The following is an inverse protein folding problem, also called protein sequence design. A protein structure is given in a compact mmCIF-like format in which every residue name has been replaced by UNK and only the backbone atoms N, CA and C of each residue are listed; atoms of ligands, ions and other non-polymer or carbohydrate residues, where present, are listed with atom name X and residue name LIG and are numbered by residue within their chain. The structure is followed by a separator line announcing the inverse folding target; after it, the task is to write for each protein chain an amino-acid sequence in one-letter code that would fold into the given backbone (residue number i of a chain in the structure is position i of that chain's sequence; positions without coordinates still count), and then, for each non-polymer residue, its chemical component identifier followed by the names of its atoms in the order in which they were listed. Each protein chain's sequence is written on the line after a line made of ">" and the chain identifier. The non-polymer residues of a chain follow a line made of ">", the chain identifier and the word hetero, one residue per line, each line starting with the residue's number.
data_IF_163482441647
#
_entry.id   IF_163482441647
#
_cell.length_a   1.000
_cell.length_b   1.000
_cell.length_c   1.000
_cell.angle_alpha   90.00
_cell.angle_beta   90.00
_cell.angle_gamma   90.00
#
_symmetry.space_group_name_H-M   'P 1'
#
loop_
_entity.id
_entity.type
_entity.pdbx_description
1 polymer ?
#
# COMPACT_ATOMS: atom_id res chain seq x y z
N UNK A 1 -13.57 -17.32 0.32
CA UNK A 1 -12.07 -16.75 0.71
C UNK A 1 -11.66 -17.14 2.06
N UNK A 2 -11.07 -17.93 2.88
CA UNK A 2 -10.72 -17.40 4.35
C UNK A 2 -9.60 -16.93 4.99
N UNK A 3 -9.29 -15.94 5.78
CA UNK A 3 -7.96 -15.14 5.75
C UNK A 3 -7.57 -15.88 7.54
N UNK A 4 -6.43 -16.07 7.27
CA UNK A 4 -6.07 -16.11 8.96
C UNK A 4 -4.95 -15.58 9.12
N UNK A 5 -4.74 -14.48 10.19
CA UNK A 5 -3.78 -13.63 10.69
C UNK A 5 -3.52 -14.03 12.14
N UNK A 6 -2.06 -14.59 12.24
CA UNK A 6 -1.39 -14.77 13.43
C UNK A 6 -0.95 -13.99 13.76
N UNK A 7 -0.83 -13.83 15.19
CA UNK A 7 -0.37 -12.44 16.03
C UNK A 7 0.40 -12.96 16.72
N UNK A 8 1.35 -13.21 16.87
CA UNK A 8 2.86 -12.99 17.52
C UNK A 8 3.48 -12.64 18.58
N UNK A 9 2.77 -11.64 18.81
CA UNK A 9 3.51 -10.58 19.85
C UNK A 9 2.05 -9.09 20.28
N UNK A 10 2.47 -7.30 20.28
CA UNK A 10 2.02 -6.78 20.39
C UNK A 10 1.69 -6.26 19.06
N UNK A 11 1.01 -6.40 18.65
CA UNK A 11 0.61 -5.66 16.60
C UNK A 11 0.82 -4.53 16.89
N UNK A 12 0.59 -3.82 15.75
CA UNK A 12 0.90 -2.45 14.95
C UNK A 12 -1.13 -2.09 15.20
N UNK A 13 -1.79 -1.79 15.45
CA UNK A 13 -3.27 -1.17 15.39
C UNK A 13 -3.16 -1.42 13.83
N UNK A 14 -2.44 -0.18 12.92
CA UNK A 14 -2.75 -0.11 11.44
C UNK A 14 -2.56 -1.00 10.72
N UNK A 15 -1.72 -1.88 10.98
CA UNK A 15 -1.48 -3.48 9.96
C UNK A 15 -2.60 -4.01 9.84
N UNK A 16 -3.32 -4.05 11.36
CA UNK A 16 -4.18 -5.03 11.29
C UNK A 16 -5.78 -4.38 11.07
N UNK A 17 -6.02 -3.06 11.34
CA UNK A 17 -7.03 -2.00 10.40
C UNK A 17 -7.20 -2.51 8.88
N UNK A 18 -5.67 -2.39 8.50
CA UNK A 18 -5.45 -2.36 7.35
C UNK A 18 -6.06 -3.90 6.92
N UNK A 19 -6.08 -4.77 7.15
CA UNK A 19 -6.42 -6.14 6.73
C UNK A 19 -8.13 -6.10 6.74
N UNK A 20 -8.53 -5.70 8.14
CA UNK A 20 -10.00 -5.35 8.38
C UNK A 20 -10.43 -4.33 7.44
N UNK A 21 -9.89 -3.66 7.01
CA UNK A 21 -10.76 -2.14 5.78
C UNK A 21 -10.74 -2.80 4.49
N UNK A 22 -9.75 -3.73 4.02
CA UNK A 22 -9.47 -3.77 2.98
C UNK A 22 -10.75 -5.17 2.57
N UNK A 23 -11.05 -5.99 3.50
CA UNK A 23 -11.10 -7.29 3.56
C UNK A 23 -12.61 -7.79 4.18
N UNK A 24 -13.37 -7.01 4.72
CA UNK A 24 -14.04 -6.82 5.92
C UNK A 24 -14.99 -5.68 5.27
N UNK A 25 -14.75 -4.89 4.50
CA UNK A 25 -15.70 -3.56 4.30
C UNK A 25 -17.35 -3.68 3.99
N UNK A 26 -18.16 -3.71 4.38
CA UNK A 26 -19.49 -3.35 4.00
C UNK A 26 -19.80 -2.20 2.87
N UNK A 27 -19.14 -1.57 2.67
CA UNK A 27 -19.25 -0.47 1.46
C UNK A 27 -18.96 -1.11 0.07
N UNK A 28 -18.00 -2.22 0.11
CA UNK A 28 -17.61 -2.27 -0.79
C UNK A 28 -18.31 -3.77 -1.50
N UNK A 29 -19.24 -3.76 -2.45
CA UNK A 29 -20.05 -4.92 -2.95
C UNK A 29 -19.49 -6.22 -3.12
N UNK A 30 -18.83 -6.77 -2.14
CA UNK A 30 -18.89 -8.04 -1.97
C UNK A 30 -20.51 -9.24 -1.99
N UNK A 31 -20.83 -9.70 -3.25
CA UNK A 31 -22.62 -10.15 -2.90
C UNK A 31 -22.55 -10.54 -1.94
N UNK A 32 -23.49 -11.32 -1.11
CA UNK A 32 -23.39 -11.77 0.24
C UNK A 32 -23.00 -12.49 0.72
N UNK A 33 -23.02 -13.97 -0.19
CA UNK A 33 -22.10 -15.12 -0.43
C UNK A 33 -20.65 -14.81 -0.52
N UNK A 34 -19.92 -13.93 -1.00
CA UNK A 34 -18.40 -14.09 -1.49
C UNK A 34 -17.75 -13.19 -0.66
N UNK A 35 -18.70 -12.85 0.59
CA UNK A 35 -16.94 -12.05 1.57
C UNK A 35 -16.29 -12.58 2.47
N UNK A 36 -15.06 -12.54 2.25
CA UNK A 36 -13.98 -12.86 3.01
C UNK A 36 -14.12 -13.29 4.24
N UNK A 37 -13.73 -14.15 5.21
CA UNK A 37 -13.63 -14.29 6.62
C UNK A 37 -12.16 -14.16 7.46
N UNK A 38 -12.03 -13.41 8.02
CA UNK A 38 -11.09 -12.66 8.89
C UNK A 38 -11.02 -13.64 9.70
N UNK A 39 -10.08 -14.75 10.16
CA UNK A 39 -10.05 -15.44 11.75
C UNK A 39 -8.37 -14.77 11.97
N UNK A 40 -8.65 -14.16 13.00
CA UNK A 40 -7.22 -13.37 13.98
C UNK A 40 -6.98 -15.03 15.23
N UNK A 41 -5.90 -15.41 14.86
CA UNK A 41 -5.32 -16.67 15.48
C UNK A 41 -4.10 -15.99 16.40
N UNK A 42 -4.40 -16.18 17.70
CA UNK A 42 -3.25 -16.40 18.91
C UNK A 42 -3.24 -17.39 19.98
N UNK A 43 -2.35 -17.67 20.79
CA UNK A 43 -2.17 -18.68 22.56
C UNK A 43 -3.51 -18.46 23.18
N UNK A 44 -4.09 -17.08 23.32
CA UNK A 44 -5.11 -16.41 24.11
C UNK A 44 -6.19 -15.77 23.43
N UNK A 45 -6.95 -15.76 24.07
CA UNK A 45 -8.80 -15.32 23.46
C UNK A 45 -8.79 -13.97 22.50
N UNK A 46 -7.61 -13.14 23.52
CA UNK A 46 -7.44 -11.58 22.64
C UNK A 46 -5.99 -11.38 22.84
N UNK A 47 -5.75 -10.64 21.88
CA UNK A 47 -4.07 -9.97 21.88
C UNK A 47 -4.13 -8.16 21.80
N UNK A 48 -3.40 -8.07 22.32
CA UNK A 48 -3.02 -6.48 22.40
C UNK A 48 -2.73 -6.23 20.94
N UNK A 49 -3.26 -5.19 20.73
CA UNK A 49 -2.61 -3.92 19.74
C UNK A 49 -1.61 -2.70 20.30
N UNK A 50 -0.77 -1.70 19.84
CA UNK A 50 -1.07 -0.83 19.82
C UNK A 50 -1.71 0.15 20.91
N UNK A 51 -1.30 1.46 21.19
CA UNK A 51 -2.51 2.24 21.68
C UNK A 51 -3.51 1.88 22.45
N UNK A 52 -3.49 0.56 23.52
CA UNK A 52 -4.30 0.53 24.33
C UNK A 52 -5.54 -0.37 23.43
N UNK A 53 -5.33 -0.88 22.61
CA UNK A 53 -6.30 -1.22 21.70
C UNK A 53 -6.56 -3.17 21.82
N UNK A 54 -7.45 -3.39 21.94
CA UNK A 54 -7.23 -5.32 21.81
C UNK A 54 -8.26 -5.75 20.77
N UNK A 55 -7.95 -6.93 19.94
CA UNK A 55 -8.45 -7.98 19.08
C UNK A 55 -9.03 -9.48 19.93
N UNK A 56 -10.53 -9.40 19.65
CA UNK A 56 -10.43 -11.05 19.98
C UNK A 56 -10.01 -11.79 18.94
N UNK A 57 -9.15 -13.16 19.65
CA UNK A 57 -9.05 -13.97 18.86
C UNK A 57 -9.05 -15.56 18.56
N UNK A 58 -9.26 -16.25 17.92
CA UNK A 58 -9.44 -17.55 18.19
C UNK A 58 -8.37 -18.14 18.46
N UNK A 59 -8.18 -19.62 19.60
CA UNK A 59 -6.49 -20.03 20.36
C UNK A 59 -6.10 -20.98 19.30
N UNK A 60 -4.69 -20.61 18.83
CA UNK A 60 -4.30 -21.58 17.77
C UNK A 60 -4.41 -22.89 18.21
N UNK A 61 -4.70 -23.27 19.38
CA UNK A 61 -5.04 -24.67 19.39
C UNK A 61 -6.10 -25.59 19.07
N UNK A 62 -7.28 -24.13 18.98
CA UNK A 62 -8.61 -24.44 18.90
C UNK A 62 -9.02 -24.31 17.28
N UNK A 63 -7.99 -23.57 16.71
CA UNK A 63 -7.85 -23.65 14.98
C UNK A 63 -7.37 -24.70 14.58
N UNK A 64 -9.12 -25.14 13.65
CA UNK A 64 -9.04 -26.45 12.67
C UNK A 64 -9.07 -25.95 11.22
N UNK A 65 -9.46 -24.66 11.04
CA UNK A 65 -9.99 -24.58 9.68
C UNK A 65 -8.87 -24.37 8.67
N UNK A 66 -9.15 -24.18 7.40
CA UNK A 66 -8.06 -23.85 6.53
C UNK A 66 -7.88 -22.89 5.83
N UNK A 67 -7.14 -21.90 6.01
CA UNK A 67 -7.08 -20.90 5.19
C UNK A 67 -6.39 -21.04 3.97
N UNK A 68 -7.19 -19.70 3.37
CA UNK A 68 -6.72 -19.54 1.69
C UNK A 68 -5.55 -19.02 1.50
N UNK A 69 -5.30 -17.95 2.46
CA UNK A 69 -4.09 -17.06 2.78
C UNK A 69 -3.96 -16.61 4.00
N UNK A 70 -2.64 -16.95 4.31
CA UNK A 70 -2.20 -16.25 5.50
C UNK A 70 -1.69 -14.71 5.66
N UNK A 71 -2.27 -13.81 6.06
CA UNK A 71 -1.56 -12.37 6.34
C UNK A 71 -1.27 -12.15 7.77
N UNK A 72 0.26 -12.25 7.72
CA UNK A 72 1.06 -11.62 9.09
C UNK A 72 0.92 -9.96 9.07
N UNK A 73 0.59 -9.28 10.24
CA UNK A 73 0.88 -7.78 10.54
C UNK A 73 2.27 -7.90 10.87
N UNK A 74 2.60 -6.58 11.19
CA UNK A 74 3.56 -5.84 12.11
C UNK A 74 3.41 -6.06 13.56
N UNK A 75 4.82 -6.06 14.21
CA UNK A 75 4.36 -6.12 15.72
C UNK A 75 5.00 -5.24 16.26
N UNK A 76 4.80 -4.47 17.14
CA UNK A 76 5.12 -3.33 18.15
C UNK A 76 6.35 -4.14 18.67
N UNK A 77 7.63 -2.78 19.10
CA UNK A 77 9.03 -2.84 19.73
C UNK A 77 9.73 -3.52 19.11
N UNK A 78 10.66 -3.52 17.30
CA UNK A 78 11.32 -3.95 17.22
C UNK A 78 12.89 -3.13 17.41
N UNK A 79 12.41 -2.18 18.96
CA UNK A 79 13.66 -1.32 19.29
C UNK A 79 14.81 -2.28 20.53
N UNK A 80 13.47 -3.22 21.09
CA UNK A 80 14.02 -4.04 21.86
C UNK A 80 15.47 -5.16 21.17
N UNK A 81 14.99 -5.41 19.88
CA UNK A 81 15.62 -6.16 19.08
C UNK A 81 16.87 -5.88 19.01
N UNK A 82 16.76 -4.36 18.45
CA UNK A 82 17.88 -3.26 17.98
C UNK A 82 19.17 -3.43 19.12
N UNK A 83 18.65 -3.47 20.33
CA UNK A 83 19.34 -2.88 21.52
C UNK A 83 19.79 -4.05 22.53
N UNK A 84 19.80 -5.21 22.26
CA UNK A 84 20.24 -6.19 22.91
C UNK A 84 21.18 -7.30 22.15
N UNK A 85 22.28 -6.51 21.27
CA UNK A 85 23.36 -7.32 20.39
C UNK A 85 24.17 -8.36 21.15
N UNK A 86 23.99 -8.03 22.64
CA UNK A 86 25.26 -8.51 23.86
C UNK A 86 24.66 -9.72 23.87
N UNK A 87 23.39 -10.57 23.27
CA UNK A 87 23.78 -12.44 24.01
C UNK A 87 23.63 -13.11 23.19
N UNK A 88 23.71 -13.01 21.80
CA UNK A 88 23.47 -14.19 20.99
C UNK A 88 21.80 -14.69 20.50
N UNK A 89 20.90 -14.36 21.25
CA UNK A 89 20.01 -15.03 21.22
C UNK A 89 19.10 -14.31 20.76
N UNK A 90 19.29 -13.50 19.89
CA UNK A 90 18.41 -12.74 19.32
C UNK A 90 16.97 -13.53 18.45
N UNK A 91 17.24 -14.13 17.88
CA UNK A 91 16.03 -15.39 17.14
C UNK A 91 14.92 -15.43 18.64
N UNK A 92 14.82 -15.61 19.63
CA UNK A 92 13.98 -15.81 20.90
C UNK A 92 13.35 -14.31 21.02
N UNK A 93 14.02 -13.30 20.93
CA UNK A 93 13.68 -11.69 21.40
C UNK A 93 13.00 -11.18 20.55
N UNK A 94 12.70 -11.53 19.04
CA UNK A 94 11.76 -10.89 18.08
C UNK A 94 10.07 -10.76 18.69
N UNK A 95 9.76 -11.94 19.61
CA UNK A 95 8.78 -11.80 19.78
C UNK A 95 8.91 -11.46 21.52
N UNK A 96 8.44 -10.49 21.78
CA UNK A 96 8.89 -9.66 23.24
C UNK A 96 7.84 -10.27 24.56
N UNK A 97 6.51 -10.85 24.03
CA UNK A 97 5.39 -10.74 24.92
C UNK A 97 5.52 -12.33 25.48
N UNK A 98 5.33 -13.45 24.97
CA UNK A 98 5.82 -14.83 25.27
C UNK A 98 6.45 -15.51 23.64
N UNK A 99 7.57 -15.78 24.37
CA UNK A 99 8.25 -16.97 23.60
C UNK A 99 7.61 -18.44 23.24
N UNK A 100 6.83 -18.70 24.02
CA UNK A 100 6.05 -20.14 23.23
C UNK A 100 4.67 -19.66 22.65
N UNK A 101 4.29 -18.33 22.80
CA UNK A 101 3.58 -18.30 21.23
C UNK A 101 3.93 -18.08 20.41
N UNK A 102 5.23 -17.64 20.10
CA UNK A 102 5.92 -16.73 18.73
C UNK A 102 6.36 -18.26 18.23
N UNK A 103 6.67 -19.25 19.04
CA UNK A 103 7.02 -20.72 19.03
C UNK A 103 5.79 -21.76 17.92
N UNK A 104 4.84 -21.53 18.83
CA UNK A 104 3.72 -22.06 18.51
C UNK A 104 3.21 -21.69 16.93
N UNK A 105 3.08 -20.55 17.12
CA UNK A 105 2.93 -19.60 15.78
C UNK A 105 3.49 -20.12 14.32
N UNK A 106 5.26 -20.10 14.67
CA UNK A 106 6.22 -20.48 13.76
C UNK A 106 5.81 -21.80 13.06
N UNK A 107 5.53 -23.04 14.08
CA UNK A 107 5.73 -24.11 13.86
C UNK A 107 4.27 -24.48 13.30
N UNK A 108 3.19 -23.84 13.45
CA UNK A 108 2.15 -23.69 12.65
C UNK A 108 2.15 -23.08 11.24
N UNK A 109 3.20 -21.40 11.03
CA UNK A 109 3.50 -20.73 9.67
C UNK A 109 4.31 -22.20 8.78
N UNK A 110 5.04 -23.18 9.42
CA UNK A 110 5.62 -24.24 9.00
C UNK A 110 4.92 -25.49 8.55
N UNK A 111 4.07 -25.69 8.82
CA UNK A 111 3.12 -26.84 8.87
C UNK A 111 1.83 -26.11 7.48
N UNK A 112 1.93 -24.98 7.43
CA UNK A 112 0.83 -24.14 6.48
C UNK A 112 1.65 -23.61 5.27
N UNK A 113 3.03 -24.02 5.09
CA UNK A 113 3.60 -23.15 4.31
C UNK A 113 2.94 -23.48 2.64
N UNK A 114 2.01 -24.37 2.57
CA UNK A 114 1.42 -24.49 0.93
C UNK A 114 0.33 -23.16 0.68
N UNK A 115 0.07 -22.81 1.90
CA UNK A 115 -0.79 -22.08 1.71
C UNK A 115 -0.48 -20.36 1.05
N UNK A 116 -1.18 -19.42 0.48
CA UNK A 116 0.15 -18.39 0.22
C UNK A 116 -0.23 -17.64 1.48
N UNK A 117 1.24 -16.85 1.63
CA UNK A 117 1.88 -16.11 3.03
C UNK A 117 1.84 -14.48 2.41
N UNK A 118 1.10 -14.21 3.06
CA UNK A 118 1.60 -12.08 2.56
C UNK A 118 2.08 -11.88 4.21
N UNK A 119 3.61 -11.32 4.56
CA UNK A 119 4.13 -10.78 5.60
C UNK A 119 3.95 -9.47 5.39
N UNK A 120 3.80 -8.29 6.48
CA UNK A 120 3.47 -7.05 6.51
C UNK A 120 4.67 -6.37 7.17
N UNK A 121 5.46 -4.93 7.22
CA UNK A 121 6.09 -4.42 8.12
C UNK A 121 7.21 -5.38 8.81
N UNK A 122 7.07 -5.40 10.13
CA UNK A 122 7.84 -6.11 10.79
C UNK A 122 7.64 -7.45 11.25
N UNK A 123 6.05 -7.98 10.65
CA UNK A 123 5.75 -8.93 10.87
C UNK A 123 6.23 -10.19 9.71
N UNK A 124 7.66 -9.40 8.60
CA UNK A 124 8.09 -10.16 7.61
C UNK A 124 9.25 -11.05 8.92
N UNK A 125 9.78 -10.40 9.76
CA UNK A 125 10.65 -11.48 10.85
C UNK A 125 10.18 -12.71 11.27
N UNK A 126 8.37 -12.68 11.48
CA UNK A 126 7.93 -14.00 11.79
C UNK A 126 8.09 -14.87 10.90
N UNK A 127 8.07 -14.47 9.41
CA UNK A 127 8.20 -14.99 8.75
C UNK A 127 9.72 -15.94 8.19
N UNK A 128 10.32 -14.79 8.49
CA UNK A 128 11.69 -14.88 8.10
C UNK A 128 12.28 -16.30 9.59
N UNK A 129 11.96 -16.23 10.38
CA UNK A 129 12.14 -17.43 11.77
C UNK A 129 11.87 -18.52 11.02
N UNK A 130 10.60 -18.79 10.35
CA UNK A 130 9.71 -20.28 9.83
C UNK A 130 11.03 -20.99 8.78
N UNK A 131 12.33 -19.95 8.75
CA UNK A 131 12.85 -20.37 7.16
C UNK A 131 12.27 -20.32 5.43
N UNK A 132 11.03 -20.24 5.70
CA UNK A 132 10.40 -19.96 4.53
C UNK A 132 11.34 -18.98 3.59
N UNK A 133 11.38 -17.88 3.56
CA UNK A 133 12.77 -16.60 3.26
C UNK A 133 13.61 -17.31 2.54
N UNK A 134 14.51 -18.48 2.83
CA UNK A 134 15.77 -18.80 2.58
C UNK A 134 15.58 -18.72 0.96
N UNK A 135 16.26 -17.86 0.35
CA UNK A 135 16.36 -17.85 -1.36
C UNK A 135 14.83 -16.87 -1.68
N UNK A 136 14.80 -16.38 -0.57
CA UNK A 136 13.52 -15.73 -1.26
C UNK A 136 13.73 -13.88 -1.45
N UNK A 137 13.33 -13.41 -2.30
CA UNK A 137 13.66 -11.92 -2.12
C UNK A 137 12.47 -11.17 -1.83
N UNK A 138 12.91 -10.71 -0.61
CA UNK A 138 11.72 -10.55 0.68
C UNK A 138 11.89 -8.74 0.99
N UNK A 139 11.51 -7.83 1.34
CA UNK A 139 11.74 -6.49 1.77
C UNK A 139 10.75 -6.37 3.32
N UNK A 140 11.39 -5.72 4.50
CA UNK A 140 10.27 -4.96 5.27
C UNK A 140 10.48 -3.60 5.79
N UNK A 141 10.00 -3.24 6.80
CA UNK A 141 9.86 -1.93 7.41
C UNK A 141 11.19 -1.64 7.44
N UNK A 142 11.58 -0.05 6.45
CA UNK A 142 12.52 0.48 6.00
C UNK A 142 14.00 0.45 7.37
N UNK A 143 13.43 1.35 8.65
CA UNK A 143 14.81 0.65 9.74
C UNK A 143 15.29 -0.20 9.68
N UNK A 144 14.96 -1.15 9.68
CA UNK A 144 15.20 -2.93 9.76
C UNK A 144 15.09 -3.72 8.58
N UNK A 145 15.61 -3.37 7.81
CA UNK A 145 16.16 -3.65 6.53
C UNK A 145 17.49 -4.60 6.50
N UNK A 146 18.48 -3.84 7.40
CA UNK A 146 19.50 -4.39 7.88
C UNK A 146 19.69 -5.22 8.70
N UNK A 147 18.92 -5.45 9.77
CA UNK A 147 18.60 -5.98 10.92
C UNK A 147 18.09 -7.36 10.41
N UNK A 148 17.30 -7.53 9.65
CA UNK A 148 16.74 -8.64 8.53
C UNK A 148 17.82 -9.47 7.75
N UNK A 149 18.41 -8.58 7.23
CA UNK A 149 19.75 -9.30 6.34
C UNK A 149 20.99 -9.47 7.15
N UNK A 150 21.07 -8.99 8.15
CA UNK A 150 22.11 -9.53 9.44
C UNK A 150 21.32 -10.41 10.16
N UNK A 151 20.25 -10.93 10.31
CA UNK A 151 19.54 -12.10 11.17
C UNK A 151 19.17 -12.99 10.32
N UNK A 152 19.00 -12.65 9.15
CA UNK A 152 18.58 -14.14 8.05
C UNK A 152 19.25 -14.01 6.56
N UNK A 153 20.30 -14.31 7.33
CA UNK A 153 21.23 -14.13 5.89
C UNK A 153 20.99 -14.92 4.50
N UNK A 154 20.19 -15.81 4.53
CA UNK A 154 19.69 -16.53 3.76
C UNK A 154 18.49 -15.99 2.42
N UNK A 155 17.88 -14.78 3.08
CA UNK A 155 16.82 -14.45 2.33
C UNK A 155 17.64 -13.26 2.39
N UNK A 156 16.89 -13.24 0.59
CA UNK A 156 17.21 -11.96 -0.47
C UNK A 156 16.78 -10.99 -0.19
N UNK A 157 17.09 -9.97 0.72
CA UNK A 157 16.35 -8.71 1.63
C UNK A 157 16.85 -7.58 0.38
N UNK A 158 15.75 -6.92 -0.28
CA UNK A 158 15.56 -5.82 -1.03
C UNK A 158 15.23 -4.64 -0.41
N UNK A 159 16.61 -3.99 -0.26
CA UNK A 159 16.27 -2.46 0.26
C UNK A 159 15.60 -1.43 -0.65
N UNK A 160 15.63 -1.91 -2.06
CA UNK A 160 14.83 -0.51 -2.90
C UNK A 160 13.39 -0.88 -3.47
N UNK A 161 12.75 -1.84 -2.61
CA UNK A 161 11.51 -2.63 -2.71
C UNK A 161 10.65 -1.89 -1.50
N UNK A 162 8.94 -1.97 -1.79
CA UNK A 162 8.36 -1.70 -1.14
C UNK A 162 7.22 -2.70 -0.70
N UNK A 163 7.21 -3.65 -1.91
CA UNK A 163 6.79 -5.04 -2.07
C UNK A 163 7.22 -5.87 -2.84
N UNK A 164 7.63 -7.35 -2.32
CA UNK A 164 8.18 -8.03 -3.27
C UNK A 164 6.96 -9.45 -3.38
N UNK A 165 6.70 -9.86 -4.38
CA UNK A 165 5.84 -10.84 -4.58
C UNK A 165 6.86 -12.37 -5.12
N UNK A 166 6.84 -13.59 -4.71
CA UNK A 166 7.75 -14.54 -5.22
C UNK A 166 5.81 -15.67 -5.58
N UNK A 167 6.22 -15.50 -6.92
CA UNK A 167 4.76 -16.60 -7.37
C UNK A 167 4.68 -17.89 -7.26
N UNK A 168 6.04 -18.42 -7.33
CA UNK A 168 6.82 -19.53 -6.98
C UNK A 168 6.31 -20.78 -6.01
N UNK A 169 6.80 -19.77 -4.54
CA UNK A 169 6.66 -19.89 -3.23
C UNK A 169 5.46 -19.07 -2.70
N UNK A 170 4.57 -18.52 -3.48
CA UNK A 170 3.56 -17.73 -2.51
C UNK A 170 3.60 -16.85 -1.75
N UNK A 171 4.36 -16.16 -1.81
CA UNK A 171 5.33 -15.67 -0.51
C UNK A 171 5.19 -13.88 -0.87
N UNK A 172 4.47 -12.92 -0.27
CA UNK A 172 4.60 -11.52 0.00
C UNK A 172 5.12 -10.93 0.79
N UNK A 173 6.21 -10.01 0.72
CA UNK A 173 5.98 -9.27 1.46
C UNK A 173 6.14 -7.74 0.85
N UNK A 174 6.21 -6.73 2.55
CA UNK A 174 5.94 -5.28 2.42
C UNK A 174 6.47 -4.20 3.43
N UNK A 175 6.70 -3.48 3.05
CA UNK A 175 7.47 -2.49 3.58
C UNK A 175 6.80 -2.20 4.95
N UNK A 176 5.56 -2.45 5.25
CA UNK A 176 4.82 -1.36 6.39
C UNK A 176 4.44 0.06 6.08
N UNK A 177 3.46 0.06 6.87
CA UNK A 177 3.16 1.83 6.33
C UNK A 177 2.00 1.77 6.11
N UNK A 178 1.81 3.00 5.00
CA UNK A 178 0.86 3.03 3.98
C UNK A 178 0.91 1.73 3.06
N UNK A 179 1.82 1.13 2.75
CA UNK A 179 2.16 -0.12 1.80
C UNK A 179 1.87 -1.00 1.88
N UNK A 180 0.83 -1.28 3.66
CA UNK A 180 0.12 -2.36 3.86
C UNK A 180 -1.08 -2.40 2.90
N UNK A 181 -1.72 -1.28 2.96
CA UNK A 181 -3.33 -1.37 2.12
C UNK A 181 -2.53 -1.05 0.79
N UNK A 182 -1.48 -0.87 0.59
CA UNK A 182 -1.28 -1.22 -1.29
C UNK A 182 -0.94 -3.14 -1.53
N UNK A 183 -0.62 -4.16 -0.27
CA UNK A 183 -0.50 -5.13 -0.38
C UNK A 183 -1.69 -6.02 -0.08
N UNK A 184 -2.44 -5.03 0.68
CA UNK A 184 -3.71 -5.83 0.90
C UNK A 184 -4.41 -5.70 -0.67
N UNK A 185 -4.81 -4.64 -1.25
CA UNK A 185 -5.52 -4.20 -2.60
C UNK A 185 -5.20 -5.01 -3.51
N UNK A 186 -3.23 -5.57 -3.76
CA UNK A 186 -2.76 -6.48 -4.36
C UNK A 186 -3.20 -7.76 -3.62
N UNK A 187 -3.54 -8.19 -2.90
CA UNK A 187 -3.89 -9.96 -2.58
C UNK A 187 -5.28 -9.32 -2.93
N UNK A 188 -6.22 -8.51 -2.64
CA UNK A 188 -7.51 -8.60 -3.48
C UNK A 188 -7.59 -8.54 -5.14
N UNK A 189 -7.02 -8.25 -5.36
CA UNK A 189 -6.80 -8.40 -6.83
C UNK A 189 -6.67 -9.64 -7.34
N UNK A 190 -5.83 -10.05 -6.39
CA UNK A 190 -5.44 -11.40 -7.07
C UNK A 190 -6.21 -12.28 -6.95
N UNK A 191 -7.40 -12.69 -5.52
CA UNK A 191 -7.79 -13.17 -5.30
C UNK A 191 -9.61 -13.34 -5.95
N UNK A 192 -9.96 -11.96 -5.48
CA UNK A 192 -11.71 -11.52 -5.89
C UNK A 192 -11.28 -10.35 -7.24
N UNK A 193 -10.42 -10.45 -7.91
CA UNK A 193 -10.12 -9.63 -9.09
C UNK A 193 -9.61 -8.27 -9.09
N UNK A 194 -9.64 -7.75 -10.29
CA UNK A 194 -8.70 -5.98 -10.50
C UNK A 194 -9.93 -5.30 -10.36
N UNK A 195 -11.36 -5.61 -10.65
CA UNK A 195 -12.37 -4.71 -10.68
C UNK A 195 -12.92 -4.45 -9.30
N UNK A 196 -12.90 -5.08 -7.83
CA UNK A 196 -12.91 -5.15 -6.87
C UNK A 196 -12.11 -4.31 -6.12
N UNK A 197 -10.33 -4.45 -6.22
CA UNK A 197 -9.50 -3.95 -6.10
C UNK A 197 -9.47 -2.41 -6.44
N UNK A 198 -9.72 -1.90 -7.61
CA UNK A 198 -9.86 -1.03 -7.97
C UNK A 198 -11.02 -0.20 -7.31
N UNK A 199 -12.23 -0.57 -7.21
CA UNK A 199 -13.69 0.02 -6.22
C UNK A 199 -13.13 0.09 -5.10
N UNK A 200 -12.23 -0.84 -4.36
CA UNK A 200 -11.94 -0.75 -3.07
C UNK A 200 -10.74 0.60 -2.70
N UNK A 201 -9.99 0.14 -3.98
CA UNK A 201 -8.66 1.56 -3.56
C UNK A 201 -9.24 2.75 -4.18
N UNK A 202 -10.40 2.89 -4.83
CA UNK A 202 -11.26 4.52 -4.77
C UNK A 202 -11.88 4.60 -3.60
N UNK A 203 -12.47 3.83 -3.27
CA UNK A 203 -13.31 4.47 -1.79
C UNK A 203 -12.49 4.77 -0.58
N UNK A 204 -10.89 4.28 -0.76
CA UNK A 204 -9.84 4.98 0.07
C UNK A 204 -9.22 5.82 -0.85
N UNK A 205 -9.22 6.38 -1.89
CA UNK A 205 -8.84 7.45 -2.39
C UNK A 205 -7.47 7.28 -2.32
N UNK A 206 -7.18 6.14 -2.87
CA UNK A 206 -5.44 5.20 -3.14
C UNK A 206 -5.81 5.48 -4.45
N UNK A 207 -4.65 5.99 -4.88
CA UNK A 207 -3.77 5.78 -6.16
C UNK A 207 -3.21 4.22 -6.57
N UNK A 208 -4.34 3.91 -7.18
CA UNK A 208 -4.36 2.51 -7.61
C UNK A 208 -4.46 2.27 -8.92
N UNK A 209 -4.07 1.30 -10.07
CA UNK A 209 -2.62 0.95 -9.22
C UNK A 209 -1.51 2.14 -9.24
N UNK A 210 -0.43 1.63 -7.66
CA UNK A 210 0.63 2.30 -7.86
C UNK A 210 1.73 1.53 -8.16
N UNK A 211 2.41 1.92 -8.84
CA UNK A 211 4.07 1.68 -9.61
C UNK A 211 4.43 0.74 -8.86
N UNK A 212 4.33 0.63 -7.29
CA UNK A 212 4.77 -0.15 -6.73
C UNK A 212 4.67 -1.61 -6.47
N UNK A 213 3.23 -1.79 -6.99
CA UNK A 213 2.19 -2.93 -7.00
C UNK A 213 2.28 -3.93 -8.54
N UNK A 214 3.10 -4.81 -8.71
CA UNK A 214 2.78 -5.88 -9.23
C UNK A 214 2.51 -5.52 -10.98
N UNK A 215 4.16 -7.04 -11.53
CA UNK A 215 3.84 -7.45 -12.57
C UNK A 215 4.03 -8.83 -11.83
N UNK A 216 3.05 -9.62 -12.16
CA UNK A 216 3.37 -11.02 -12.07
C UNK A 216 4.47 -11.27 -12.93
N UNK A 217 5.28 -11.66 -12.92
CA UNK A 217 5.81 -12.08 -13.86
C UNK A 217 6.21 -14.11 -13.89
N UNK A 218 5.74 -14.32 -15.19
CA UNK A 218 5.55 -15.73 -15.39
C UNK A 218 6.92 -16.56 -15.05
N UNK A 219 7.33 -17.15 -13.54
CA UNK A 219 8.69 -17.78 -13.53
C UNK A 219 9.82 -16.87 -13.84
N UNK A 220 9.95 -15.19 -13.92
CA UNK A 220 10.89 -14.67 -13.24
C UNK A 220 11.06 -13.92 -11.68
N UNK A 221 11.94 -13.41 -11.04
CA UNK A 221 12.03 -12.91 -9.77
C UNK A 221 11.34 -11.41 -10.04
N UNK A 222 10.26 -11.70 -9.08
CA UNK A 222 9.53 -10.16 -9.16
C UNK A 222 10.12 -9.26 -8.86
N UNK A 223 10.92 -8.77 -9.59
CA UNK A 223 11.55 -7.43 -9.89
C UNK A 223 10.69 -6.44 -9.94
N UNK A 224 10.11 -5.61 -8.87
CA UNK A 224 9.78 -3.96 -9.72
C UNK A 224 11.17 -3.55 -10.36
N UNK A 225 10.91 -3.20 -11.04
CA UNK A 225 11.85 -2.74 -12.25
C UNK A 225 13.00 -2.04 -10.90
N UNK A 226 14.24 -2.07 -11.16
CA UNK A 226 14.52 -1.46 -10.79
C UNK A 226 14.55 0.02 -11.51
N UNK A 227 14.22 1.12 -11.04
CA UNK A 227 13.61 2.32 -11.57
C UNK A 227 14.55 1.94 -12.92
N UNK A 228 14.56 1.86 -14.14
CA UNK A 228 14.77 1.87 -15.15
C UNK A 228 15.44 3.16 -15.40
N UNK A 229 16.62 3.43 -15.88
CA UNK A 229 17.04 4.56 -15.82
C UNK A 229 15.68 5.98 -16.42
N UNK A 230 15.52 5.06 -17.47
CA UNK A 230 13.88 5.93 -18.22
C UNK A 230 13.18 5.71 -17.15
N UNK A 231 12.70 4.93 -16.46
CA UNK A 231 11.66 5.32 -15.04
C UNK A 231 12.40 6.56 -13.99
N UNK A 232 13.31 6.57 -14.11
CA UNK A 232 13.98 7.83 -12.73
C UNK A 232 13.79 9.14 -13.92
N UNK A 233 14.12 8.63 -15.27
CA UNK A 233 13.84 9.95 -16.21
C UNK A 233 12.63 10.68 -16.08
N UNK A 234 11.16 9.53 -16.34
CA UNK A 234 9.95 10.04 -16.27
C UNK A 234 9.58 10.64 -14.93
N UNK A 235 9.61 10.00 -14.17
CA UNK A 235 9.45 10.06 -12.49
C UNK A 235 10.15 11.33 -12.00
N UNK A 236 11.44 12.10 -12.98
CA UNK A 236 11.83 12.83 -12.56
C UNK A 236 11.34 14.20 -13.59
N UNK A 237 10.73 13.95 -14.51
CA UNK A 237 10.29 14.98 -15.69
C UNK A 237 8.48 15.15 -14.80
N UNK A 238 7.83 14.15 -14.41
CA UNK A 238 6.73 14.14 -13.47
C UNK A 238 6.95 15.68 -12.36
N UNK A 239 7.90 15.21 -11.66
CA UNK A 239 8.37 16.04 -10.66
C UNK A 239 8.35 17.43 -11.18
N UNK A 240 9.15 17.73 -11.71
CA UNK A 240 9.35 19.37 -12.82
C UNK A 240 8.05 19.23 -13.16
N UNK A 241 7.24 18.96 -13.63
CA UNK A 241 5.67 19.32 -14.36
C UNK A 241 4.91 19.67 -13.36
N UNK A 242 4.90 19.01 -12.31
CA UNK A 242 4.42 19.59 -10.97
C UNK A 242 4.84 20.90 -10.39
N UNK A 243 6.02 21.32 -10.55
CA UNK A 243 6.56 21.83 -9.89
C UNK A 243 6.09 23.15 -10.94
N UNK A 244 5.88 22.74 -12.24
CA UNK A 244 5.88 24.33 -13.64
C UNK A 244 4.06 23.69 -14.08
N UNK A 245 3.34 23.72 -13.32
CA UNK A 245 1.91 23.19 -14.18
C UNK A 245 1.46 24.29 -15.28
N UNK A 246 1.91 25.44 -14.36
CA UNK A 246 1.13 26.77 -15.73
C UNK A 246 1.83 26.99 -16.75
N UNK A 247 2.94 25.90 -17.25
CA UNK A 247 3.85 25.83 -18.58
C UNK A 247 2.89 25.09 -19.43
N UNK A 248 3.23 25.50 -20.96
CA UNK A 248 2.31 24.82 -21.86
C UNK A 248 2.89 23.26 -22.02
N UNK A 249 2.48 22.46 -21.18
CA UNK A 249 2.71 20.94 -21.11
C UNK A 249 2.04 20.40 -22.03
N UNK A 250 2.33 19.94 -23.07
CA UNK A 250 1.74 18.80 -24.06
C UNK A 250 2.63 17.68 -24.52
N UNK A 251 1.61 16.81 -24.77
CA UNK A 251 2.29 15.80 -25.58
C UNK A 251 3.84 15.59 -26.08
N UNK A 252 4.04 16.41 -27.01
CA UNK A 252 5.30 16.90 -28.01
C UNK A 252 6.16 17.46 -26.81
N UNK A 253 5.73 18.62 -25.89
CA UNK A 253 6.78 19.15 -25.00
C UNK A 253 7.51 17.58 -23.98
N UNK A 254 6.78 17.02 -23.27
CA UNK A 254 6.65 15.96 -22.50
C UNK A 254 7.95 15.06 -23.37
N UNK A 255 6.99 14.73 -24.62
CA UNK A 255 8.16 14.06 -25.11
C UNK A 255 10.00 14.63 -25.62
N UNK A 256 9.27 15.77 -25.83
CA UNK A 256 10.76 16.41 -26.12
C UNK A 256 11.77 16.70 -24.82
N UNK A 257 11.26 16.93 -23.80
CA UNK A 257 12.04 16.94 -22.47
C UNK A 257 12.53 15.71 -22.37
N UNK A 258 11.73 14.41 -22.59
CA UNK A 258 12.71 13.12 -21.91
C UNK A 258 13.32 12.68 -23.49
N UNK A 259 13.75 13.70 -24.47
CA UNK A 259 14.65 12.81 -25.79
C UNK A 259 13.72 11.94 -26.35
N UNK A 260 12.55 11.93 -26.58
CA UNK A 260 11.61 10.81 -27.00
C UNK A 260 11.08 10.96 -27.89
N UNK A 261 10.01 10.42 -28.97
CA UNK A 261 9.25 10.58 -29.79
C UNK A 261 8.28 10.70 -28.79
N UNK A 262 7.41 11.13 -29.90
CA UNK A 262 5.54 11.05 -29.10
C UNK A 262 5.33 9.42 -28.46
N UNK A 263 5.21 8.65 -29.47
CA UNK A 263 4.93 7.47 -29.15
C UNK A 263 5.62 7.04 -28.80
N UNK A 264 7.17 6.60 -28.55
CA UNK A 264 7.67 5.96 -27.20
C UNK A 264 7.63 6.61 -26.39
N UNK A 265 7.51 8.35 -26.18
CA UNK A 265 7.33 8.56 -24.72
C UNK A 265 5.40 8.05 -24.25
N UNK A 266 5.06 7.92 -24.70
CA UNK A 266 3.74 7.70 -24.53
C UNK A 266 3.23 6.15 -23.91
N UNK A 267 4.36 5.48 -24.87
CA UNK A 267 4.00 4.23 -24.26
C UNK A 267 5.03 3.52 -22.99
N UNK A 268 5.87 4.30 -22.75
CA UNK A 268 6.65 4.44 -21.59
C UNK A 268 6.05 5.11 -20.44
N UNK A 269 5.60 6.01 -21.00
CA UNK A 269 4.67 7.20 -19.83
C UNK A 269 3.44 5.96 -18.91
N UNK A 270 2.94 5.49 -20.00
CA UNK A 270 1.68 4.59 -19.49
C UNK A 270 2.48 3.41 -19.05
N UNK A 271 3.55 2.67 -19.17
CA UNK A 271 3.94 1.64 -18.38
C UNK A 271 4.34 2.09 -17.46
N UNK A 272 5.23 3.06 -16.92
CA UNK A 272 5.65 3.90 -15.92
C UNK A 272 4.31 4.53 -14.37
N UNK A 273 3.56 5.31 -15.62
CA UNK A 273 2.98 5.60 -14.61
C UNK A 273 1.56 5.11 -14.46
N UNK A 274 1.15 3.52 -15.55
CA UNK A 274 -0.14 3.10 -15.25
C UNK A 274 -1.64 3.81 -15.97
N UNK A 275 -1.22 5.04 -16.36
CA UNK A 275 -2.36 6.30 -17.24
C UNK A 275 -1.71 7.01 -18.43
N UNK A 276 -2.28 7.47 -19.42
CA UNK A 276 -1.31 7.87 -20.33
C UNK A 276 -1.27 9.36 -20.10
N UNK A 277 -0.26 9.91 -21.09
CA UNK A 277 0.34 11.39 -20.18
C UNK A 277 -0.38 12.32 -20.36
N UNK A 278 -1.47 12.32 -20.88
CA UNK A 278 -2.35 13.48 -21.00
C UNK A 278 -3.75 13.27 -20.16
N UNK A 279 -4.23 12.31 -19.56
CA UNK A 279 -4.87 11.97 -18.44
C UNK A 279 -4.18 12.45 -17.00
N UNK A 280 -2.60 11.81 -16.92
CA UNK A 280 -2.12 12.28 -15.96
C UNK A 280 -1.80 13.50 -15.95
N UNK A 281 -1.56 14.39 -16.94
CA UNK A 281 -1.52 16.12 -16.70
C UNK A 281 -2.47 16.92 -15.97
N UNK A 282 -3.92 16.13 -16.69
CA UNK A 282 -5.33 16.68 -17.01
C UNK A 282 -5.30 16.20 -15.15
N UNK A 283 -5.59 15.60 -14.27
CA UNK A 283 -5.28 14.96 -12.97
C UNK A 283 -5.15 15.94 -12.13
N UNK A 284 -3.18 16.09 -12.78
CA UNK A 284 -2.39 16.82 -12.15
C UNK A 284 -3.32 18.25 -11.62
N UNK A 285 -3.34 18.91 -12.90
CA UNK A 285 -3.88 20.47 -13.00
C UNK A 285 -5.19 20.51 -12.18
N UNK A 286 -6.30 19.53 -12.05
CA UNK A 286 -7.61 19.54 -11.10
C UNK A 286 -7.01 19.03 -10.13
N UNK A 287 -5.87 18.63 -9.74
CA UNK A 287 -5.55 18.35 -8.04
C UNK A 287 -4.97 19.63 -7.55
N UNK A 288 -4.55 20.59 -8.48
CA UNK A 288 -3.81 21.65 -8.09
C UNK A 288 -5.05 22.52 -8.34
N UNK A 289 -6.16 22.41 -8.63
CA UNK A 289 -6.82 23.65 -8.70
C UNK A 289 -7.93 23.66 -7.49
N UNK A 290 -8.16 22.18 -7.17
CA UNK A 290 -8.53 21.69 -6.28
C UNK A 290 -8.78 22.69 -5.12
N UNK A 291 -7.15 22.30 -4.75
CA UNK A 291 -6.14 23.36 -3.57
C UNK A 291 -6.18 24.66 -4.17
N UNK A 292 -6.34 25.35 -4.51
CA UNK A 292 -6.15 26.46 -5.02
C UNK A 292 -7.94 27.24 -4.67
N UNK A 293 -8.53 26.30 -5.04
CA UNK A 293 -9.97 26.49 -4.70
C UNK A 293 -10.23 26.23 -3.39
N UNK A 294 -9.37 25.47 -2.45
CA UNK A 294 -9.79 25.42 -0.76
C UNK A 294 -9.07 26.40 -0.19
N UNK A 295 -7.72 26.88 -0.63
CA UNK A 295 -7.16 27.67 0.12
C UNK A 295 -6.94 29.06 -0.17
N UNK A 296 -7.61 29.42 -1.30
CA UNK A 296 -7.50 30.83 -1.58
C UNK A 296 -8.84 31.43 -2.33
N UNK A 297 -9.13 32.77 -2.77
CA UNK A 297 -9.84 33.40 -2.99
C UNK A 297 -9.82 33.31 -3.96
N UNK A 298 -8.75 33.11 -4.68
CA UNK A 298 -8.53 33.62 -6.39
C UNK A 298 -9.76 33.29 -7.44
N UNK A 299 -9.78 33.83 -8.16
CA UNK A 299 -11.08 34.24 -9.58
C UNK A 299 -11.19 32.40 -10.36
N UNK A 300 -11.75 32.00 -10.49
CA UNK A 300 -11.66 31.13 -12.00
C UNK A 300 -10.59 30.88 -12.55
N UNK A 301 -10.91 32.11 -13.20
CA UNK A 301 -9.90 32.64 -14.22
C UNK A 301 -8.16 32.28 -14.15
N UNK A 302 -8.15 32.94 -13.22
CA UNK A 302 -6.78 32.77 -12.50
C UNK A 302 -6.18 31.69 -11.76
N UNK A 303 -7.04 30.64 -11.50
CA UNK A 303 -6.59 29.13 -11.21
C UNK A 303 -6.47 28.47 -12.28
N UNK A 304 -7.72 28.52 -13.16
CA UNK A 304 -7.41 28.10 -14.71
C UNK A 304 -5.73 28.78 -15.19
N UNK A 305 -5.50 29.59 -15.08
CA UNK A 305 -4.09 30.11 -15.76
C UNK A 305 -2.77 29.65 -14.71
N UNK A 306 -2.94 29.55 -13.48
CA UNK A 306 -2.03 28.59 -12.98
C UNK A 306 -1.90 27.47 -12.51
N UNK A 307 -2.68 26.86 -12.91
CA UNK A 307 -2.65 25.51 -12.97
C UNK A 307 -2.43 25.33 -14.78
N UNK A 308 -2.32 25.97 -15.09
CA UNK A 308 -2.00 25.18 -16.92
C UNK A 308 -3.45 24.87 -17.88
N UNK A 309 -4.72 24.90 -17.30
CA UNK A 309 -5.85 24.95 -17.90
C UNK A 309 -5.69 26.04 -18.76
N UNK A 310 -6.37 25.95 -19.71
CA UNK A 310 -6.79 27.37 -21.14
C UNK A 310 -7.18 28.19 -20.31
N UNK A 311 -8.47 28.16 -19.71
CA UNK A 311 -9.13 29.30 -18.86
C UNK A 311 -10.39 28.79 -18.07
N UNK A 312 -11.26 29.68 -17.48
CA UNK A 312 -12.59 29.16 -16.84
C UNK A 312 -13.46 27.98 -17.41
N UNK A 313 -13.37 28.04 -18.40
CA UNK A 313 -14.79 27.26 -18.94
C UNK A 313 -13.69 25.86 -19.04
N UNK A 314 -12.79 26.22 -19.06
CA UNK A 314 -11.81 24.27 -19.88
C UNK A 314 -11.78 24.25 -18.11
N UNK A 315 -11.66 24.88 -17.08
CA UNK A 315 -11.70 24.43 -15.84
C UNK A 315 -12.73 23.95 -15.52
N UNK A 316 -13.75 24.94 -15.38
CA UNK A 316 -15.20 23.78 -15.36
C UNK A 316 -15.84 22.96 -15.53
N UNK A 317 -15.53 22.98 -17.30
CA UNK A 317 -15.71 21.34 -17.88
C UNK A 317 -15.14 20.72 -17.57
N UNK A 318 -14.17 20.29 -17.59
CA UNK A 318 -13.04 19.17 -16.61
C UNK A 318 -13.27 18.69 -15.32
N UNK A 319 -13.29 20.04 -14.40
CA UNK A 319 -13.31 19.70 -12.73
C UNK A 319 -15.16 19.31 -12.81
N UNK A 320 -16.61 20.06 -13.47
CA UNK A 320 -17.35 19.49 -13.13
C UNK A 320 -17.13 17.76 -13.41
N UNK A 321 -16.28 17.21 -14.52
CA UNK A 321 -16.38 15.95 -15.13
C UNK A 321 -15.38 14.84 -14.12
N UNK A 322 -14.55 15.19 -13.32
CA UNK A 322 -13.81 15.12 -12.63
C UNK A 322 -14.41 14.37 -11.16
N UNK A 323 -14.98 15.69 -10.65
CA UNK A 323 -15.25 15.55 -9.48
C UNK A 323 -16.73 16.07 -9.07
N UNK A 324 -17.69 15.95 -10.35
CA UNK A 324 -19.10 15.92 -10.44
C UNK A 324 -20.10 17.25 -9.90
N UNK A 325 -19.18 18.33 -9.98
CA UNK A 325 -19.41 19.38 -9.00
C UNK A 325 -18.91 20.63 -9.73
N UNK A 326 -19.58 21.75 -10.01
CA UNK A 326 -19.14 22.90 -10.44
C UNK A 326 -17.77 23.47 -9.34
N UNK A 327 -16.70 23.90 -10.01
CA UNK A 327 -15.54 24.61 -9.24
C UNK A 327 -16.31 25.46 -8.15
N UNK A 328 -16.62 26.36 -8.76
CA UNK A 328 -17.25 27.58 -8.23
C UNK A 328 -18.54 26.93 -7.10
N UNK A 329 -19.26 26.37 -6.73
CA UNK A 329 -20.44 25.38 -5.65
C UNK A 329 -19.03 24.89 -4.78
N UNK A 330 -17.91 23.98 -5.51
CA UNK A 330 -17.09 23.09 -4.60
C UNK A 330 -16.39 24.29 -3.14
N UNK A 331 -15.81 25.36 -3.78
CA UNK A 331 -15.45 26.36 -3.11
C UNK A 331 -16.36 26.68 -1.97
N UNK A 332 -17.92 26.99 -2.22
CA UNK A 332 -18.30 27.15 -1.52
C UNK A 332 -19.42 25.94 -0.34
N UNK A 333 -19.14 25.14 -0.72
CA UNK A 333 -19.17 24.23 0.19
C UNK A 333 -18.26 24.02 1.18
N UNK A 334 -16.98 23.96 0.63
CA UNK A 334 -16.02 23.42 1.21
C UNK A 334 -15.81 25.00 2.42
N UNK A 335 -16.21 26.35 1.94
CA UNK A 335 -16.19 27.21 3.20
C UNK A 335 -16.83 26.95 3.98
N UNK A 336 -18.30 26.72 3.83
CA UNK A 336 -19.62 26.38 4.53
C UNK A 336 -19.07 25.01 5.67
N UNK A 337 -18.41 24.35 5.07
CA UNK A 337 -18.16 23.36 5.99
C UNK A 337 -17.09 23.39 7.04
N UNK A 338 -16.53 24.26 6.60
CA UNK A 338 -15.01 25.01 7.59
C UNK A 338 -15.59 25.85 8.53
N UNK A 339 -16.44 26.87 8.38
CA UNK A 339 -17.11 27.95 8.99
C UNK A 339 -18.61 27.28 9.74
N UNK A 340 -18.71 26.05 9.90
CA UNK A 340 -19.71 25.56 10.93
C UNK A 340 -18.86 25.53 12.41
N UNK A 341 -19.55 26.43 13.29
CA UNK A 341 -18.56 25.95 14.99
C UNK A 341 -18.84 24.60 14.96
N UNK A 342 -18.26 23.58 15.51
CA UNK A 342 -18.98 22.12 16.59
C UNK A 342 -19.67 23.08 17.33
N UNK A 343 -21.10 22.60 17.00
CA UNK A 343 -22.16 22.98 17.91
C UNK A 343 -21.98 21.96 19.07
N UNK A 344 -21.32 22.04 20.01
CA UNK A 344 -21.53 21.22 21.36
C UNK A 344 -22.86 20.45 21.63
N UNK A 345 -22.82 19.23 21.75
CA UNK A 345 -23.51 18.46 22.60
C UNK A 345 -22.57 17.46 23.35
#
# INVERSE_FOLDING_TARGET
>A
MRIAVPLPGTMWAFDVISIIQIFDDDSVMYGSSDRPVIDFIANASSKALDHGMSIATTALRDYHEKPDLIIIPGFANPHEIATDRRTGDAKARLFTADPADALAIRDWLVASHRVEIAAMCTGVFALAWTGLLDGVECTTHLPFLDDLAAQFPKALVQKDRLLTHNAKQRIWTSAGGSICLDLCIALLAEHAGQSLATAEANMLMMHYPRSVATRRSDGAPSVLPRPSRQSDEIIALTRRVREHLSYDWTLTTLAQTSHSSTRSFQRRFSEVMGVPPSTWLLTERLNAAKELLELTDLPMQQIALRTGLRNADSLRKHFSAAFGVNPSRYRQDFLRTELRPTENV
#
